data_IF_605018191469
#
_entry.id   IF_605018191469
#
_cell.length_a   1.000
_cell.length_b   1.000
_cell.length_c   1.000
_cell.angle_alpha   90.00
_cell.angle_beta   90.00
_cell.angle_gamma   90.00
#
_symmetry.space_group_name_H-M   'P 1'
#
loop_
_entity.id
_entity.type
_entity.pdbx_description
1 polymer ?
#
# COMPACT_ATOMS: atom_id res chain seq x y z
N UNK A 1 -23.75 -13.74 2.79
CA UNK A 1 -23.84 -12.90 1.85
C UNK A 1 -22.22 -13.00 1.06
N UNK A 2 -21.88 -13.44 -0.10
CA UNK A 2 -20.79 -13.42 -0.91
C UNK A 2 -20.10 -12.00 -1.12
N UNK A 3 -18.96 -11.66 0.18
CA UNK A 3 -18.11 -10.78 -0.30
C UNK A 3 -17.45 -10.90 -2.03
N UNK A 4 -17.53 -9.69 -2.51
CA UNK A 4 -16.94 -9.37 -4.05
C UNK A 4 -15.71 -9.68 -4.18
N UNK A 5 -15.03 -10.00 -2.83
CA UNK A 5 -13.68 -9.90 -2.57
C UNK A 5 -13.20 -11.80 -2.02
N UNK A 6 -13.93 -12.32 -1.90
CA UNK A 6 -14.29 -13.40 -1.07
C UNK A 6 -13.10 -14.14 -2.20
N UNK A 7 -13.23 -14.10 -3.30
CA UNK A 7 -12.25 -15.21 -4.36
C UNK A 7 -10.62 -14.51 -3.97
N UNK A 8 -10.56 -13.23 -4.40
CA UNK A 8 -8.98 -12.93 -3.83
C UNK A 8 -8.13 -13.58 -2.78
N UNK A 9 -7.22 -14.54 -3.54
CA UNK A 9 -6.47 -14.96 -1.88
C UNK A 9 -5.16 -13.77 -1.95
N UNK A 10 -5.18 -13.36 -0.20
CA UNK A 10 -4.36 -12.80 0.20
C UNK A 10 -2.84 -12.73 -0.48
N UNK A 11 -2.20 -11.78 -0.88
CA UNK A 11 -0.95 -12.11 -1.54
C UNK A 11 0.30 -11.30 -0.24
N UNK A 12 1.44 -12.14 -0.14
CA UNK A 12 2.43 -11.25 0.56
C UNK A 12 3.53 -10.43 0.20
N UNK A 13 3.83 -9.43 0.63
CA UNK A 13 4.54 -8.53 -0.22
C UNK A 13 5.81 -8.10 0.87
N UNK A 14 7.06 -8.18 0.80
CA UNK A 14 7.84 -7.63 0.94
C UNK A 14 8.43 -5.88 0.67
N UNK A 15 8.25 -4.80 2.05
CA UNK A 15 8.66 -3.81 1.39
C UNK A 15 9.91 -2.84 2.14
N UNK A 16 10.41 -2.86 1.56
CA UNK A 16 11.85 -1.69 1.89
C UNK A 16 11.96 -0.25 1.61
N UNK A 17 11.79 -0.23 3.32
CA UNK A 17 12.03 1.57 3.22
C UNK A 17 13.17 2.33 3.14
N UNK A 18 13.14 3.78 2.31
CA UNK A 18 14.16 4.23 2.25
C UNK A 18 15.31 4.61 3.44
N UNK A 19 14.71 4.19 5.12
CA UNK A 19 15.07 4.25 6.46
C UNK A 19 15.67 2.71 6.72
N UNK A 20 15.40 2.51 5.64
CA UNK A 20 16.66 0.79 5.92
C UNK A 20 15.28 -0.32 6.49
N UNK A 21 14.66 0.26 6.91
CA UNK A 21 13.78 -1.05 7.52
C UNK A 21 13.56 -2.16 6.55
N UNK A 22 12.82 -3.15 6.62
CA UNK A 22 12.28 -3.93 5.90
C UNK A 22 11.02 -5.04 6.49
N UNK A 23 9.49 -4.53 5.82
CA UNK A 23 8.90 -5.28 6.48
C UNK A 23 8.09 -6.37 5.55
N UNK A 24 6.93 -7.13 6.22
CA UNK A 24 5.83 -7.92 5.21
C UNK A 24 4.83 -7.37 5.05
N UNK A 25 3.92 -7.40 4.57
CA UNK A 25 2.41 -6.77 4.93
C UNK A 25 1.56 -7.74 4.00
N UNK A 26 0.71 -8.08 4.28
CA UNK A 26 -0.44 -8.93 3.70
C UNK A 26 -1.50 -8.39 3.01
N UNK A 27 -1.52 -8.51 1.62
CA UNK A 27 -2.48 -7.91 0.96
C UNK A 27 -3.90 -8.33 -0.09
N UNK A 28 -4.72 -8.30 -0.01
CA UNK A 28 -5.79 -8.69 -1.42
C UNK A 28 -5.50 -7.34 -2.17
N UNK A 29 -5.30 -6.35 -2.10
CA UNK A 29 -5.12 -5.28 -2.89
C UNK A 29 -3.84 -4.14 -2.64
N UNK A 30 -3.27 -3.97 -3.43
CA UNK A 30 -2.68 -2.60 -3.39
C UNK A 30 -2.76 -1.66 -4.56
N UNK A 31 -3.14 -0.33 -4.23
CA UNK A 31 -3.45 0.76 -4.83
C UNK A 31 -2.75 1.73 -4.72
N UNK A 32 -2.72 2.59 -5.48
CA UNK A 32 -2.03 3.90 -5.68
C UNK A 32 -2.97 5.08 -5.61
N UNK A 33 -2.86 6.28 -4.84
CA UNK A 33 -3.73 7.55 -4.86
C UNK A 33 -3.08 8.17 -5.74
N UNK A 34 -3.31 8.51 -7.39
CA UNK A 34 -2.90 9.94 -7.66
C UNK A 34 -3.13 10.54 -7.09
N UNK A 35 -2.22 11.66 -7.48
CA UNK A 35 -2.10 12.80 -6.97
C UNK A 35 -3.21 13.85 -6.28
N UNK A 36 -3.62 14.16 -5.33
CA UNK A 36 -4.75 14.67 -4.45
C UNK A 36 -4.17 15.75 -4.45
N UNK A 37 -4.77 17.69 -4.75
CA UNK A 37 -4.52 18.25 -4.33
C UNK A 37 -5.70 18.69 -3.28
N UNK A 38 -5.21 18.80 -2.16
CA UNK A 38 -6.26 19.53 -1.23
C UNK A 38 -6.24 21.12 -1.41
N UNK A 39 -7.53 21.81 -1.84
CA UNK A 39 -7.56 22.78 -1.26
C UNK A 39 -8.33 23.21 0.06
N UNK A 40 -7.92 24.46 0.62
CA UNK A 40 -8.40 24.74 1.97
C UNK A 40 -8.37 25.98 1.67
N UNK A 41 -9.91 26.82 2.27
CA UNK A 41 -9.87 28.49 2.59
C UNK A 41 -9.30 28.71 4.12
N UNK A 42 -8.41 29.63 3.89
CA UNK A 42 -7.74 30.00 5.12
C UNK A 42 -8.58 30.87 5.69
N UNK A 43 -8.83 31.85 6.91
CA UNK A 43 -9.53 33.14 7.14
C UNK A 43 -8.58 34.08 6.59
N UNK A 44 -9.20 34.78 5.53
CA UNK A 44 -8.65 36.38 5.21
C UNK A 44 -8.52 36.11 3.32
N UNK A 45 -9.37 35.08 3.01
CA UNK A 45 -9.91 34.89 1.41
C UNK A 45 -8.19 34.21 1.03
N UNK A 46 -7.30 33.41 1.80
CA UNK A 46 -6.02 32.56 0.79
C UNK A 46 -6.27 31.29 0.60
N UNK A 47 -6.32 30.96 0.10
CA UNK A 47 -6.32 29.50 -0.49
C UNK A 47 -4.80 28.62 -0.32
N UNK A 48 -4.92 27.83 0.96
CA UNK A 48 -3.98 26.98 1.03
C UNK A 48 -4.12 25.64 0.06
N UNK A 49 -3.00 25.16 -0.60
CA UNK A 49 -2.45 24.04 -1.15
C UNK A 49 -1.92 23.09 -1.14
N UNK A 50 -2.20 22.11 -0.42
CA UNK A 50 -1.63 21.03 0.40
C UNK A 50 -1.49 19.63 -0.78
N UNK A 51 -0.34 19.14 -1.92
CA UNK A 51 -0.03 18.00 -2.36
C UNK A 51 -0.10 17.32 -1.45
N UNK A 52 -0.93 16.38 -1.63
CA UNK A 52 -0.87 14.79 -0.73
C UNK A 52 -0.13 13.88 -1.68
N UNK A 53 1.19 13.62 -0.94
CA UNK A 53 2.12 13.14 -1.66
C UNK A 53 1.56 12.11 -2.22
N UNK A 54 2.16 11.41 -3.67
CA UNK A 54 1.81 9.83 -3.60
C UNK A 54 1.41 8.86 -2.62
N UNK A 55 0.60 8.18 -2.29
CA UNK A 55 0.50 7.27 -1.34
C UNK A 55 -0.03 5.95 -2.23
N UNK A 56 0.87 4.80 -1.30
CA UNK A 56 0.62 3.19 -1.75
C UNK A 56 -0.25 2.78 -0.35
N UNK A 57 -1.11 1.88 -0.84
CA UNK A 57 -2.07 1.67 0.24
C UNK A 57 -1.94 -0.02 -0.10
N UNK A 58 -1.82 -0.45 0.94
CA UNK A 58 -2.83 -1.99 1.00
C UNK A 58 -3.73 -2.48 1.81
N UNK A 59 -4.56 -3.43 1.43
CA UNK A 59 -5.80 -3.47 1.97
C UNK A 59 -6.11 -5.20 2.24
N UNK A 60 -6.63 -5.47 3.15
CA UNK A 60 -6.84 -6.99 3.22
C UNK A 60 -8.31 -6.94 3.77
N UNK A 61 -8.80 -8.03 3.66
CA UNK A 61 -10.32 -8.76 4.17
C UNK A 61 -9.19 -9.25 5.01
N UNK A 62 -10.10 -9.13 6.58
CA UNK A 62 -9.76 -9.29 7.96
C UNK A 62 -11.08 -9.25 8.95
N UNK A 63 -11.39 -10.50 9.32
CA UNK A 63 -12.59 -11.20 9.88
C UNK A 63 -13.70 -10.94 9.64
N UNK A 64 -13.86 -10.73 7.83
CA UNK A 64 -14.75 -10.42 7.30
C UNK A 64 -14.59 -9.20 7.11
N UNK A 65 -14.13 -8.12 7.24
CA UNK A 65 -14.00 -6.93 7.17
C UNK A 65 -13.16 -5.91 6.26
N UNK A 66 -13.63 -5.30 5.10
CA UNK A 66 -12.06 -5.28 4.42
C UNK A 66 -11.25 -3.54 5.20
N UNK A 67 -9.91 -3.97 5.47
CA UNK A 67 -9.24 -3.45 6.27
C UNK A 67 -7.57 -2.76 5.74
N UNK A 68 -7.70 -1.60 5.74
CA UNK A 68 -6.15 -0.76 5.95
C UNK A 68 -5.26 -1.61 6.47
N UNK A 69 -4.21 -2.30 5.50
CA UNK A 69 -2.83 -2.66 6.47
C UNK A 69 -1.90 -1.71 6.47
N UNK A 70 -1.91 -1.19 5.75
CA UNK A 70 -0.34 0.17 5.32
C UNK A 70 -0.70 1.06 4.74
N UNK A 71 -0.10 2.16 5.19
CA UNK A 71 -0.77 3.41 4.29
C UNK A 71 0.76 4.46 4.26
N UNK A 72 1.07 4.41 3.15
CA UNK A 72 2.80 5.17 3.50
C UNK A 72 2.60 5.94 2.23
N UNK A 73 3.85 7.02 2.12
CA UNK A 73 4.09 7.63 1.42
C UNK A 73 4.79 7.34 -0.14
N UNK A 74 5.08 7.17 -1.09
CA UNK A 74 5.82 6.38 -2.14
C UNK A 74 7.02 7.39 -2.13
N UNK A 75 7.27 8.05 -1.65
CA UNK A 75 8.46 8.92 -1.22
C UNK A 75 9.49 7.90 0.01
N UNK A 76 8.40 7.17 0.59
CA UNK A 76 8.97 6.74 2.26
C UNK A 76 9.41 5.43 1.49
N UNK A 77 9.23 4.91 0.60
CA UNK A 77 9.25 3.24 -0.06
C UNK A 77 10.34 3.34 -1.43
N UNK A 78 11.60 2.20 -1.14
CA UNK A 78 12.46 2.00 -1.72
C UNK A 78 11.70 0.60 -2.65
N UNK A 79 11.37 -0.35 -2.46
CA UNK A 79 11.04 -0.92 -3.10
C UNK A 79 9.89 -1.78 -2.31
N UNK A 80 8.77 -2.21 -3.01
CA UNK A 80 7.77 -3.26 -2.75
C UNK A 80 7.87 -4.72 -3.70
N UNK A 81 8.06 -5.68 -3.29
CA UNK A 81 8.10 -6.93 -3.96
C UNK A 81 7.06 -7.75 -3.30
N UNK A 82 6.22 -8.51 -4.76
CA UNK A 82 5.93 -9.88 -4.01
C UNK A 82 6.55 -10.99 -4.10
N UNK A 83 6.11 -11.93 -2.65
CA UNK A 83 6.82 -12.56 -2.41
C UNK A 83 6.28 -13.66 -2.10
N UNK A 84 4.77 -14.32 -2.53
CA UNK A 84 3.60 -14.86 -2.31
C UNK A 84 4.43 -16.18 -2.19
N UNK A 85 5.02 -16.70 -3.55
CA UNK A 85 5.34 -17.79 -3.71
C UNK A 85 6.88 -18.14 -3.52
N UNK A 86 7.25 -17.35 -2.97
CA UNK A 86 9.01 -17.32 -2.20
C UNK A 86 9.64 -16.84 -3.69
N UNK A 87 10.58 -16.70 -3.38
CA UNK A 87 11.87 -15.94 -4.12
C UNK A 87 12.48 -17.26 -5.02
N UNK A 88 11.88 -17.68 -6.61
CA UNK A 88 12.72 -18.60 -7.13
C UNK A 88 14.16 -17.80 -7.53
N UNK A 89 15.00 -18.24 -6.49
CA UNK A 89 16.22 -17.62 -6.73
C UNK A 89 16.59 -18.28 -7.94
N UNK A 90 17.24 -18.11 -8.89
CA UNK A 90 17.96 -18.41 -10.24
C UNK A 90 19.13 -19.71 -9.55
N UNK A 91 18.86 -20.91 -9.19
CA UNK A 91 19.67 -21.75 -9.53
C UNK A 91 19.42 -22.41 -7.80
N UNK A 92 18.33 -22.32 -7.23
CA UNK A 92 18.16 -23.23 -5.78
C UNK A 92 17.25 -24.33 -6.22
N UNK A 93 17.86 -25.89 -6.63
CA UNK A 93 16.79 -26.83 -6.51
C UNK A 93 16.39 -27.27 -4.85
N UNK A 94 15.24 -27.45 -4.88
CA UNK A 94 15.06 -28.37 -3.91
C UNK A 94 15.27 -29.92 -3.88
#
# INVERSE_FOLDING_TARGET
MSSYYADIAPQAYEITWHAGHVETVIAHQVSHDSRRIRVSALPGGEFATEADGQRIKFHAEVDGQWTLQLSAMESDIRTIRNITNGEQLPGGNR
#
